data_IF_762916332385
#
_entry.id   IF_762916332385
#
_cell.length_a   1.000
_cell.length_b   1.000
_cell.length_c   1.000
_cell.angle_alpha   90.00
_cell.angle_beta   90.00
_cell.angle_gamma   90.00
#
_symmetry.space_group_name_H-M   'P 1'
#
loop_
_entity.id
_entity.type
_entity.pdbx_description
1 polymer ?
#
# COMPACT_ATOMS: atom_id res chain seq x y z
N UNK A 1 29.80 -5.48 -13.03
CA UNK A 1 29.23 -4.06 -12.75
C UNK A 1 28.23 -4.52 -11.79
N UNK A 2 28.46 -2.72 -10.79
CA UNK A 2 27.67 -3.26 -8.77
C UNK A 2 26.47 -2.47 -9.32
N UNK A 3 25.33 -3.41 -9.11
CA UNK A 3 24.19 -2.93 -8.97
C UNK A 3 24.33 -1.83 -7.44
N UNK A 4 23.81 -0.39 -8.04
CA UNK A 4 23.68 0.17 -6.71
C UNK A 4 22.18 -0.09 -6.39
N UNK A 5 22.16 -0.72 -4.99
CA UNK A 5 21.28 -0.73 -4.00
C UNK A 5 20.59 0.36 -3.58
N UNK A 6 19.13 0.51 -3.83
CA UNK A 6 18.79 2.24 -3.02
C UNK A 6 18.43 2.15 -1.66
N UNK A 7 19.32 2.79 -0.90
CA UNK A 7 19.65 3.12 0.18
C UNK A 7 18.03 3.73 0.64
N UNK A 8 17.61 2.88 1.40
CA UNK A 8 15.73 3.51 2.07
C UNK A 8 15.77 4.67 2.34
N UNK A 9 15.89 5.70 1.49
CA UNK A 9 15.94 7.46 2.37
C UNK A 9 15.49 7.42 3.43
N UNK A 10 16.46 7.78 4.53
CA UNK A 10 15.88 8.07 6.01
C UNK A 10 14.58 9.09 5.99
N UNK A 11 13.52 8.50 6.12
CA UNK A 11 12.62 10.04 6.73
C UNK A 11 13.08 10.93 7.51
N UNK A 12 13.04 12.24 7.18
CA UNK A 12 13.32 13.43 8.15
C UNK A 12 12.67 13.00 9.29
N UNK A 13 11.89 12.17 9.84
CA UNK A 13 11.03 12.08 10.94
C UNK A 13 11.73 12.40 12.55
N UNK A 14 11.65 13.63 13.00
CA UNK A 14 12.09 13.55 14.37
C UNK A 14 11.50 12.94 15.16
N UNK A 15 12.26 12.39 16.06
CA UNK A 15 12.01 10.58 16.44
C UNK A 15 12.16 11.47 18.25
N UNK A 16 10.70 11.49 18.75
CA UNK A 16 10.66 11.52 20.30
C UNK A 16 10.56 9.84 21.30
N UNK A 17 11.98 9.98 22.35
CA UNK A 17 11.87 8.79 23.14
C UNK A 17 11.17 9.40 24.12
N UNK A 18 11.04 8.04 25.03
CA UNK A 18 10.32 8.41 26.02
C UNK A 18 11.58 8.31 27.47
N UNK A 19 11.16 9.14 28.34
CA UNK A 19 11.64 9.24 29.61
C UNK A 19 11.75 7.65 30.52
N UNK A 20 10.76 6.86 30.57
CA UNK A 20 11.41 5.89 31.02
C UNK A 20 11.94 4.63 30.59
N UNK A 21 13.58 4.72 31.48
CA UNK A 21 14.37 3.77 31.20
C UNK A 21 14.06 2.30 30.21
N UNK A 22 13.38 1.62 30.93
CA UNK A 22 12.98 0.28 30.38
C UNK A 22 11.81 0.24 30.02
N UNK A 23 10.93 0.50 29.13
CA UNK A 23 9.88 0.83 28.53
C UNK A 23 9.98 -0.70 27.53
N UNK A 24 9.04 -1.37 27.66
CA UNK A 24 8.67 -2.46 26.95
C UNK A 24 8.33 -1.96 25.03
N UNK A 25 8.96 -1.91 24.33
CA UNK A 25 8.76 -1.31 23.10
C UNK A 25 8.69 -2.33 22.10
N UNK A 26 8.55 -4.17 22.40
CA UNK A 26 8.09 -5.25 21.29
C UNK A 26 7.42 -4.35 20.34
N UNK A 27 6.12 -3.86 20.74
CA UNK A 27 5.06 -4.25 19.77
C UNK A 27 5.25 -2.87 19.03
N UNK A 28 6.47 -1.83 18.64
CA UNK A 28 6.56 -0.24 18.23
C UNK A 28 6.93 -0.60 16.75
N UNK A 29 7.27 -1.88 17.00
CA UNK A 29 8.27 -2.22 15.21
C UNK A 29 7.46 -3.92 14.27
N UNK A 30 6.93 -3.39 13.22
CA UNK A 30 6.75 -4.24 12.69
C UNK A 30 7.29 -5.58 12.64
N UNK A 31 6.60 -6.21 13.35
CA UNK A 31 7.71 -8.11 13.31
C UNK A 31 7.69 -8.36 11.86
N UNK A 32 8.55 -9.09 11.85
CA UNK A 32 8.93 -9.97 10.29
C UNK A 32 8.21 -11.18 9.99
N UNK A 33 6.92 -11.27 10.44
CA UNK A 33 5.64 -11.69 9.93
C UNK A 33 4.79 -10.98 9.60
N UNK A 34 4.92 -9.57 9.42
CA UNK A 34 3.87 -8.94 9.08
C UNK A 34 3.77 -8.50 7.38
N UNK A 35 4.77 -9.58 6.64
CA UNK A 35 4.59 -9.48 5.30
C UNK A 35 5.06 -10.81 4.96
N UNK A 36 4.50 -11.94 5.72
CA UNK A 36 4.70 -13.49 5.59
C UNK A 36 3.58 -13.55 5.59
N UNK A 37 2.08 -13.51 5.86
CA UNK A 37 0.56 -13.92 5.69
C UNK A 37 0.16 -13.31 4.75
N UNK A 38 -0.07 -14.12 3.61
CA UNK A 38 -1.33 -13.87 2.48
C UNK A 38 -2.46 -13.52 3.50
N UNK A 39 -3.30 -12.56 3.49
CA UNK A 39 -4.22 -12.55 4.11
C UNK A 39 -5.52 -13.36 3.52
N UNK A 40 -6.66 -14.25 4.49
CA UNK A 40 -7.18 -14.94 3.97
C UNK A 40 -8.08 -14.40 2.33
N UNK A 41 -7.98 -13.01 2.18
CA UNK A 41 -8.63 -12.11 1.15
C UNK A 41 -7.97 -12.45 0.14
N UNK A 42 -6.25 -12.69 -0.03
CA UNK A 42 -5.83 -13.15 -1.18
C UNK A 42 -5.65 -14.44 -1.83
N UNK A 43 -6.20 -15.24 -0.92
CA UNK A 43 -6.24 -16.69 -1.40
C UNK A 43 -7.80 -16.08 -2.35
N UNK A 44 -9.14 -15.72 -1.83
CA UNK A 44 -9.82 -15.28 -3.14
C UNK A 44 -9.75 -15.28 -4.69
N UNK A 45 -10.33 -15.87 -5.33
CA UNK A 45 -10.10 -15.91 -6.44
C UNK A 45 -11.15 -14.86 -7.05
N UNK A 46 -10.64 -14.11 -8.17
CA UNK A 46 -11.94 -13.33 -9.09
C UNK A 46 -11.94 -13.55 -10.39
N UNK A 47 -12.46 -14.05 -10.80
CA UNK A 47 -12.82 -14.68 -11.77
C UNK A 47 -13.42 -13.57 -13.02
N UNK A 48 -12.53 -12.75 -14.21
CA UNK A 48 -13.32 -12.27 -14.42
C UNK A 48 -13.34 -12.90 -16.39
N UNK A 49 -14.72 -12.53 -16.64
CA UNK A 49 -15.37 -13.07 -17.73
C UNK A 49 -14.81 -11.76 -19.13
N UNK A 50 -13.70 -12.87 -20.08
CA UNK A 50 -13.19 -11.73 -21.23
C UNK A 50 -13.83 -11.50 -22.03
N UNK A 51 -15.49 -11.54 -21.83
CA UNK A 51 -16.58 -11.30 -22.92
C UNK A 51 -17.32 -10.12 -22.37
N UNK A 52 -16.97 -9.50 -21.19
CA UNK A 52 -17.54 -8.29 -19.98
C UNK A 52 -17.23 -7.18 -21.09
N UNK A 53 -18.37 -7.09 -21.87
CA UNK A 53 -18.74 -5.68 -22.28
C UNK A 53 -18.49 -4.49 -21.41
N UNK A 54 -18.39 -4.28 -20.07
CA UNK A 54 -18.34 -3.47 -18.79
C UNK A 54 -17.11 -2.95 -19.20
N UNK A 55 -15.98 -3.64 -19.60
CA UNK A 55 -14.36 -2.71 -19.54
C UNK A 55 -14.75 -1.32 -20.38
N UNK A 56 -14.05 -0.60 -19.33
CA UNK A 56 -14.72 0.94 -20.04
C UNK A 56 -13.68 1.76 -21.17
N UNK A 57 -13.35 1.97 -22.81
CA UNK A 57 -12.77 2.58 -23.46
C UNK A 57 -12.36 3.77 -23.16
N UNK A 58 -11.14 4.23 -23.28
CA UNK A 58 -10.72 5.79 -23.03
C UNK A 58 -11.47 6.53 -22.24
N UNK A 59 -11.56 7.55 -22.16
CA UNK A 59 -11.88 8.84 -21.30
C UNK A 59 -13.04 8.56 -21.27
N UNK A 60 -14.65 7.79 -21.73
CA UNK A 60 -15.93 7.95 -21.34
C UNK A 60 -16.27 7.95 -19.84
N UNK A 61 -15.51 6.72 -19.75
CA UNK A 61 -15.99 6.23 -18.05
C UNK A 61 -15.33 7.27 -17.42
N UNK A 62 -14.01 8.23 -17.38
CA UNK A 62 -13.68 9.45 -16.45
C UNK A 62 -15.02 10.75 -16.90
N UNK A 63 -15.27 10.75 -17.85
CA UNK A 63 -16.02 12.00 -18.20
C UNK A 63 -17.12 11.84 -17.49
N UNK A 64 -18.07 10.38 -17.47
CA UNK A 64 -19.27 10.26 -16.86
C UNK A 64 -19.05 10.17 -15.52
N UNK A 65 -18.25 9.84 -15.04
CA UNK A 65 -17.51 9.85 -13.51
C UNK A 65 -17.10 11.30 -12.56
N UNK A 66 -17.07 11.93 -13.68
CA UNK A 66 -16.27 13.05 -13.19
C UNK A 66 -17.50 13.78 -12.31
N UNK A 67 -16.70 14.73 -10.83
CA UNK A 67 -17.30 15.22 -9.71
C UNK A 67 -18.26 16.68 -10.20
N UNK A 68 -19.57 16.79 -9.66
CA UNK A 68 -20.00 18.23 -10.08
C UNK A 68 -19.23 19.36 -9.90
N UNK A 69 -18.24 19.08 -9.08
CA UNK A 69 -17.68 20.59 -9.04
C UNK A 69 -15.96 20.76 -10.13
N UNK A 70 -15.85 19.36 -11.25
CA UNK A 70 -14.88 19.70 -12.06
C UNK A 70 -15.22 20.69 -12.91
N UNK A 71 -14.83 21.67 -12.38
CA UNK A 71 -14.68 23.18 -13.68
C UNK A 71 -13.63 24.27 -13.33
#
# INVERSE_FOLDING_TARGET
MSEKNPRRRQRRRVVRYSDAPNIDRSVDRPDRRFNTESTPDSLREVVFDPQDEDTPEGDAFWDEQRPPHYG
#
